data_IF_963588848896
#
_entry.id   IF_963588848896
#
_cell.length_a   1.000
_cell.length_b   1.000
_cell.length_c   1.000
_cell.angle_alpha   90.00
_cell.angle_beta   90.00
_cell.angle_gamma   90.00
#
_symmetry.space_group_name_H-M   'P 1'
#
loop_
_entity.id
_entity.type
_entity.pdbx_description
1 polymer ?
#
# COMPACT_ATOMS: atom_id res chain seq x y z
N UNK A 1 -13.68 -20.79 -11.27
CA UNK A 1 -13.49 -20.74 -9.93
C UNK A 1 -14.18 -18.89 -9.92
N UNK A 2 -14.28 -18.50 -9.21
CA UNK A 2 -14.51 -17.02 -8.44
C UNK A 2 -13.51 -16.69 -7.98
N UNK A 3 -12.22 -15.81 -7.83
CA UNK A 3 -11.21 -16.14 -7.30
C UNK A 3 -11.72 -14.86 -6.31
N UNK A 4 -11.40 -14.89 -4.86
CA UNK A 4 -12.13 -14.43 -3.47
C UNK A 4 -11.26 -13.25 -3.27
N UNK A 5 -11.60 -11.95 -3.57
CA UNK A 5 -10.76 -10.59 -3.70
C UNK A 5 -10.42 -10.58 -2.33
N UNK A 6 -10.19 -11.43 -1.04
CA UNK A 6 -9.47 -11.93 -0.16
C UNK A 6 -8.05 -12.12 -0.43
N UNK A 7 -8.40 -13.35 -1.27
CA UNK A 7 -7.06 -13.96 -2.01
C UNK A 7 -6.21 -13.51 -2.77
N UNK A 8 -6.86 -12.27 -3.39
CA UNK A 8 -5.97 -11.40 -4.44
C UNK A 8 -5.56 -10.30 -3.72
N UNK A 9 -6.02 -10.09 -2.52
CA UNK A 9 -5.67 -8.59 -1.44
C UNK A 9 -4.86 -9.60 -0.48
N UNK A 10 -4.47 -10.65 -0.28
CA UNK A 10 -3.63 -11.18 0.75
C UNK A 10 -2.20 -11.58 0.09
N UNK A 11 -2.37 -11.94 -1.38
CA UNK A 11 -1.22 -12.35 -2.03
C UNK A 11 -0.56 -11.15 -2.15
N UNK A 12 -1.19 -9.88 -2.72
CA UNK A 12 -0.48 -8.68 -3.05
C UNK A 12 0.22 -8.29 -1.89
N UNK A 13 -1.02 -8.21 -0.80
CA UNK A 13 -0.03 -7.94 0.55
C UNK A 13 1.41 -8.51 0.89
N UNK A 14 1.05 -9.93 0.55
CA UNK A 14 2.75 -10.87 1.13
C UNK A 14 3.86 -10.52 -0.02
N UNK A 15 3.56 -10.12 -1.29
CA UNK A 15 4.12 -9.66 -2.00
C UNK A 15 4.84 -7.78 -1.10
N UNK A 16 4.09 -6.95 -1.00
CA UNK A 16 4.38 -5.96 -0.30
C UNK A 16 4.79 -5.62 1.03
N UNK A 17 4.82 -6.70 1.76
CA UNK A 17 5.65 -6.80 3.12
C UNK A 17 6.95 -6.87 3.31
N UNK A 18 7.96 -7.00 1.97
CA UNK A 18 8.99 -7.26 2.58
C UNK A 18 9.91 -5.81 2.10
N UNK A 19 8.73 -4.90 1.44
CA UNK A 19 9.07 -3.63 1.67
C UNK A 19 9.34 -2.35 2.63
N UNK A 20 8.71 -2.97 3.80
CA UNK A 20 8.65 -2.75 5.14
C UNK A 20 10.72 -3.19 5.28
N UNK A 21 10.77 -3.75 5.33
CA UNK A 21 12.05 -4.15 5.85
C UNK A 21 13.23 -3.42 4.95
N UNK A 22 12.68 -3.08 3.89
CA UNK A 22 13.37 -2.36 3.05
C UNK A 22 13.56 -0.45 3.25
N UNK A 23 12.88 -0.30 4.79
CA UNK A 23 12.21 1.04 5.44
C UNK A 23 11.81 2.09 4.70
N UNK A 24 10.70 1.28 3.96
CA UNK A 24 9.03 1.56 3.83
C UNK A 24 8.35 1.41 5.54
N UNK A 25 7.08 2.40 5.48
CA UNK A 25 6.49 2.47 6.65
C UNK A 25 5.24 1.80 6.48
N UNK A 26 4.41 0.66 6.86
CA UNK A 26 3.06 0.34 6.84
C UNK A 26 2.06 1.42 7.61
N UNK A 27 2.00 2.08 7.30
CA UNK A 27 1.35 3.19 8.01
C UNK A 27 -0.31 2.63 7.94
N UNK A 28 -0.90 1.98 7.11
CA UNK A 28 -1.89 0.98 7.64
C UNK A 28 -2.09 -0.27 7.06
N UNK A 29 -2.66 -1.09 8.20
CA UNK A 29 -2.62 -2.57 7.71
C UNK A 29 -3.56 -3.45 8.14
N UNK A 30 -4.38 -3.25 7.36
CA UNK A 30 -6.24 -3.97 7.80
C UNK A 30 -5.90 -5.56 6.88
N UNK A 31 -7.37 -6.00 7.09
CA UNK A 31 -7.90 -7.36 6.50
C UNK A 31 -8.64 -6.52 5.25
N UNK A 32 -8.34 -5.61 5.05
CA UNK A 32 -8.99 -5.00 3.50
C UNK A 32 -8.49 -3.29 3.36
N UNK A 33 -7.60 -3.20 3.71
CA UNK A 33 -6.83 -2.12 3.37
C UNK A 33 -5.17 -2.02 4.17
N UNK A 34 -4.20 -1.48 2.61
CA UNK A 34 -2.90 -1.92 3.33
C UNK A 34 -1.71 -0.95 2.55
N UNK A 35 -1.19 0.14 3.14
CA UNK A 35 -0.49 1.40 2.79
C UNK A 35 1.27 1.20 3.32
N UNK A 36 1.66 1.74 2.15
CA UNK A 36 3.45 1.81 2.71
C UNK A 36 3.83 3.15 2.21
N UNK A 37 4.79 3.39 3.02
CA UNK A 37 5.15 5.13 2.61
C UNK A 37 6.65 5.05 2.95
N UNK A 38 6.97 5.55 2.23
CA UNK A 38 8.80 6.04 2.60
C UNK A 38 8.93 7.43 3.31
N UNK A 39 9.30 7.35 4.65
CA UNK A 39 9.41 7.69 5.42
C UNK A 39 11.21 8.36 5.76
N UNK A 40 12.08 7.41 4.65
CA UNK A 40 13.87 8.14 4.62
C UNK A 40 13.95 8.20 3.48
N UNK A 41 14.70 9.64 3.45
CA UNK A 41 15.97 10.11 2.47
C UNK A 41 15.06 11.27 1.31
N UNK A 42 13.99 12.05 2.18
CA UNK A 42 13.74 13.45 1.00
C UNK A 42 14.75 13.94 0.85
N UNK A 43 15.75 14.28 0.43
CA UNK A 43 16.51 15.44 0.38
C UNK A 43 15.83 17.16 -0.19
N UNK A 44 14.59 17.37 -0.24
CA UNK A 44 14.00 18.04 -0.68
C UNK A 44 13.48 18.96 0.70
N UNK A 45 13.43 20.14 0.40
CA UNK A 45 13.75 20.33 1.84
C UNK A 45 12.30 20.81 2.87
N UNK A 46 11.28 19.88 2.80
CA UNK A 46 10.06 20.16 3.79
C UNK A 46 9.11 18.79 3.74
N UNK A 47 9.48 17.70 2.64
CA UNK A 47 8.77 16.46 3.14
C UNK A 47 9.15 15.31 3.74
N UNK A 48 8.14 15.16 4.80
CA UNK A 48 9.12 14.63 5.84
C UNK A 48 8.53 12.83 5.18
N UNK A 49 7.19 12.47 4.36
CA UNK A 49 6.80 11.03 3.53
C UNK A 49 6.48 11.31 2.50
N UNK A 50 6.45 10.24 0.97
CA UNK A 50 6.38 10.01 0.28
C UNK A 50 5.21 8.88 0.43
N UNK A 51 4.32 8.92 -0.28
CA UNK A 51 3.62 7.54 -0.58
C UNK A 51 4.20 6.64 -1.86
N UNK A 52 4.21 4.96 -1.47
CA UNK A 52 4.83 4.48 -2.25
C UNK A 52 3.55 3.63 -2.93
N UNK A 53 2.80 2.66 -2.25
CA UNK A 53 1.52 1.90 -2.75
C UNK A 53 0.76 1.94 -1.37
N UNK A 54 -0.70 1.52 -2.32
CA UNK A 54 -1.51 1.42 -1.48
C UNK A 54 -2.55 0.35 -1.99
N UNK A 55 -3.10 -0.91 -1.30
CA UNK A 55 -4.28 -1.84 -1.87
C UNK A 55 -5.35 -1.79 -0.79
N UNK A 56 -6.07 -1.38 -1.48
CA UNK A 56 -7.86 -1.38 -0.60
C UNK A 56 -8.56 -2.35 -1.46
N UNK A 57 -9.48 -2.94 -0.77
CA UNK A 57 -10.62 -4.20 -0.98
C UNK A 57 -11.79 -2.73 -0.91
N UNK A 58 -11.98 -1.80 -2.33
CA UNK A 58 -13.51 -1.04 -2.02
C UNK A 58 -14.19 -2.24 -2.59
N UNK A 59 -15.60 -2.02 -2.27
CA UNK A 59 -17.20 -2.43 -2.04
C UNK A 59 -17.74 -2.20 -3.57
N UNK A 60 -17.24 -0.53 -4.04
CA UNK A 60 -17.54 -0.02 -5.19
C UNK A 60 -16.54 -0.15 -6.45
N UNK A 61 -16.99 -0.37 -7.32
CA UNK A 61 -16.21 -0.64 -8.77
C UNK A 61 -15.22 0.68 -9.27
N UNK A 62 -15.00 0.90 -8.50
CA UNK A 62 -13.99 2.87 -8.77
C UNK A 62 -12.42 1.93 -8.84
N UNK A 63 -11.50 1.69 -9.96
CA UNK A 63 -10.44 1.88 -10.08
C UNK A 63 -9.62 3.07 -9.74
N UNK A 64 -9.44 3.55 -8.69
CA UNK A 64 -9.24 5.05 -8.02
C UNK A 64 -7.11 4.95 -7.96
N UNK A 65 -7.05 5.13 -8.76
CA UNK A 65 -5.54 5.57 -8.87
C UNK A 65 -5.27 6.83 -8.63
N UNK A 66 -4.87 7.10 -6.64
CA UNK A 66 -4.34 8.21 -6.65
C UNK A 66 -2.74 8.46 -6.94
N UNK A 67 -2.77 9.70 -7.91
CA UNK A 67 -1.73 10.28 -8.38
C UNK A 67 -1.43 11.12 -7.21
N UNK A 68 -0.29 11.47 -7.20
CA UNK A 68 0.59 12.53 -6.48
C UNK A 68 0.52 13.84 -6.34
#
# INVERSE_FOLDING_TARGET
>A
MKTDYIEIFQTIRAELQPYAALGFTNRTNSESEYDLWSEKNIKEDNVTERFFASIKIEEDHGVSALRP
#
